data_IF_548836344445
#
_entry.id   IF_548836344445
#
_cell.length_a   1.000
_cell.length_b   1.000
_cell.length_c   1.000
_cell.angle_alpha   90.00
_cell.angle_beta   90.00
_cell.angle_gamma   90.00
#
_symmetry.space_group_name_H-M   'P 1'
#
loop_
_entity.id
_entity.type
_entity.pdbx_description
1 polymer ?
#
# COMPACT_ATOMS: atom_id res chain seq x y z
N UNK A 1 -28.25 10.04 -53.85
CA UNK A 1 -29.18 9.07 -53.81
C UNK A 1 -28.34 8.04 -53.36
N UNK A 2 -28.70 7.30 -52.10
CA UNK A 2 -29.97 6.23 -51.72
C UNK A 2 -29.14 5.24 -52.30
N UNK A 3 -28.19 4.28 -51.16
CA UNK A 3 -29.02 3.61 -50.14
C UNK A 3 -29.08 2.36 -49.82
N UNK A 4 -29.20 2.04 -48.66
CA UNK A 4 -29.34 0.32 -48.51
C UNK A 4 -28.35 -0.77 -48.97
N UNK A 5 -28.00 -1.60 -47.82
CA UNK A 5 -28.18 -1.97 -46.62
C UNK A 5 -27.29 -3.78 -46.00
N UNK A 6 -26.86 -3.79 -45.38
CA UNK A 6 -26.35 -5.27 -44.91
C UNK A 6 -25.82 -4.68 -43.27
N UNK A 7 -27.23 -4.88 -42.61
CA UNK A 7 -27.45 -4.82 -41.32
C UNK A 7 -26.77 -6.68 -41.07
N UNK A 8 -25.78 -7.07 -40.59
CA UNK A 8 -25.59 -8.38 -39.92
C UNK A 8 -25.82 -7.92 -38.70
N UNK A 9 -27.08 -8.56 -37.90
CA UNK A 9 -27.91 -9.43 -37.19
C UNK A 9 -26.67 -9.31 -36.08
N UNK A 10 -26.65 -8.34 -35.17
CA UNK A 10 -26.57 -8.92 -33.37
C UNK A 10 -26.85 -10.35 -33.55
N UNK A 11 -26.33 -10.98 -32.78
CA UNK A 11 -26.60 -12.57 -32.40
C UNK A 11 -26.86 -12.13 -30.63
N UNK A 12 -28.05 -11.83 -30.70
CA UNK A 12 -27.92 -11.76 -29.14
C UNK A 12 -27.66 -13.21 -28.61
N UNK A 13 -26.85 -13.50 -27.69
CA UNK A 13 -26.92 -14.43 -26.42
C UNK A 13 -28.04 -14.53 -25.77
N UNK A 14 -28.93 -15.48 -26.53
CA UNK A 14 -30.36 -15.68 -25.67
C UNK A 14 -29.85 -16.81 -24.61
N UNK A 15 -29.98 -15.74 -23.49
CA UNK A 15 -29.72 -16.37 -22.13
C UNK A 15 -30.92 -17.37 -21.84
N UNK A 16 -30.60 -18.17 -21.68
CA UNK A 16 -31.84 -19.32 -21.37
C UNK A 16 -32.07 -18.75 -19.97
N UNK A 17 -33.44 -19.12 -20.31
CA UNK A 17 -34.82 -18.58 -18.68
C UNK A 17 -33.78 -19.54 -17.80
N UNK A 18 -33.53 -20.50 -17.54
CA UNK A 18 -33.46 -20.97 -16.82
C UNK A 18 -31.82 -20.82 -15.80
N UNK A 19 -31.00 -20.17 -16.86
CA UNK A 19 -29.87 -20.02 -16.63
C UNK A 19 -29.61 -18.64 -15.72
N UNK A 20 -30.79 -18.04 -15.11
CA UNK A 20 -30.82 -16.99 -14.24
C UNK A 20 -31.88 -17.08 -12.98
N UNK A 21 -32.13 -18.35 -12.55
CA UNK A 21 -32.68 -18.95 -11.65
C UNK A 21 -31.03 -19.91 -10.46
N UNK A 22 -30.35 -20.17 -11.50
CA UNK A 22 -28.89 -20.80 -10.92
C UNK A 22 -28.29 -19.98 -10.07
N UNK A 23 -27.89 -20.66 -8.42
CA UNK A 23 -26.78 -19.80 -7.71
C UNK A 23 -25.66 -19.49 -8.49
N UNK A 24 -25.29 -18.55 -8.72
CA UNK A 24 -24.20 -18.17 -9.09
C UNK A 24 -23.26 -18.49 -8.15
N UNK A 25 -21.74 -18.51 -8.32
CA UNK A 25 -20.89 -18.37 -7.14
C UNK A 25 -20.51 -17.14 -6.46
N UNK A 26 -21.22 -15.72 -7.22
CA UNK A 26 -21.13 -14.50 -6.42
C UNK A 26 -22.11 -14.36 -5.51
N UNK A 27 -23.22 -15.10 -5.88
CA UNK A 27 -24.09 -15.00 -4.58
C UNK A 27 -24.47 -15.96 -3.53
N UNK A 28 -23.52 -17.08 -3.51
CA UNK A 28 -22.92 -17.74 -2.59
C UNK A 28 -21.59 -16.64 -1.66
N UNK A 29 -21.06 -16.20 -2.09
CA UNK A 29 -19.88 -15.23 -1.44
C UNK A 29 -20.45 -13.79 -1.22
N UNK A 30 -21.54 -13.44 -1.53
CA UNK A 30 -22.18 -11.83 -1.40
C UNK A 30 -22.35 -11.94 0.18
N UNK A 31 -22.39 -11.31 0.56
CA UNK A 31 -22.08 -10.30 2.03
C UNK A 31 -24.12 -11.07 2.27
N UNK A 32 -24.36 -11.27 3.47
CA UNK A 32 -25.71 -10.96 3.61
C UNK A 32 -26.09 -9.38 3.93
N UNK A 33 -25.42 -8.51 4.34
CA UNK A 33 -25.84 -7.49 4.73
C UNK A 33 -24.90 -6.45 4.13
N UNK A 34 -24.97 -5.44 3.84
CA UNK A 34 -24.52 -4.28 3.48
C UNK A 34 -24.91 -2.98 3.65
N UNK A 35 -24.30 -1.46 4.68
CA UNK A 35 -24.32 -1.05 5.23
C UNK A 35 -23.79 0.15 5.01
N UNK A 36 -23.98 1.50 4.58
CA UNK A 36 -22.83 2.63 4.22
C UNK A 36 -22.94 3.79 5.63
N UNK A 37 -22.00 3.93 6.32
CA UNK A 37 -22.50 4.47 7.11
C UNK A 37 -21.51 5.88 6.88
N UNK A 38 -21.22 7.09 7.68
CA UNK A 38 -20.32 8.35 7.62
C UNK A 38 -19.03 7.79 7.80
N UNK A 39 -18.79 7.07 9.00
CA UNK A 39 -17.46 6.46 9.37
C UNK A 39 -17.02 5.20 9.00
N UNK A 40 -17.92 4.46 9.10
CA UNK A 40 -17.51 2.38 8.37
C UNK A 40 -18.41 2.21 7.68
N UNK A 41 -18.66 1.07 7.46
CA UNK A 41 -18.92 0.24 6.78
C UNK A 41 -19.12 -1.16 6.96
N UNK A 42 -20.68 -1.67 7.12
CA UNK A 42 -21.21 -2.73 7.81
C UNK A 42 -21.01 -3.73 6.44
N UNK A 43 -20.50 -4.65 6.60
CA UNK A 43 -20.33 -6.01 5.73
C UNK A 43 -20.51 -7.12 6.49
N UNK A 44 -22.18 -7.71 6.03
CA UNK A 44 -22.13 -9.23 6.81
C UNK A 44 -22.68 -9.06 8.54
N UNK A 45 -21.66 -9.26 9.22
CA UNK A 45 -21.57 -8.90 10.99
C UNK A 45 -20.19 -7.93 11.84
N UNK A 46 -19.70 -7.50 10.65
CA UNK A 46 -18.56 -6.63 10.64
C UNK A 46 -18.66 -5.47 10.16
N UNK A 47 -17.92 -4.62 11.20
CA UNK A 47 -17.58 -3.53 11.04
C UNK A 47 -16.25 -2.98 10.45
N UNK A 48 -16.57 -2.07 9.05
CA UNK A 48 -15.03 -2.22 8.72
C UNK A 48 -14.88 -0.31 8.44
N UNK A 49 -13.40 -0.32 8.87
CA UNK A 49 -13.44 1.52 8.95
C UNK A 49 -12.11 1.45 8.15
N UNK A 50 -12.04 2.22 7.19
CA UNK A 50 -10.70 2.73 5.92
C UNK A 50 -10.38 4.21 5.71
N UNK A 51 -9.33 3.96 6.37
CA UNK A 51 -8.35 5.33 6.19
C UNK A 51 -7.41 4.97 5.40
N UNK A 52 -7.24 6.57 4.65
CA UNK A 52 -6.42 6.97 3.44
C UNK A 52 -4.92 7.87 4.23
N UNK A 53 -3.52 7.18 4.06
CA UNK A 53 -2.77 7.60 4.23
C UNK A 53 -2.13 9.04 3.12
N UNK A 54 -2.24 10.16 3.86
CA UNK A 54 -2.21 11.44 3.52
C UNK A 54 -0.87 12.36 3.48
N UNK A 55 -0.16 12.05 4.70
CA UNK A 55 1.27 12.26 4.73
C UNK A 55 2.21 11.48 5.27
N UNK A 56 3.46 11.43 4.30
CA UNK A 56 4.53 10.24 4.41
C UNK A 56 5.51 11.00 5.02
N UNK A 57 6.65 10.04 5.89
CA UNK A 57 7.91 10.62 6.56
C UNK A 57 8.50 11.34 5.23
N UNK A 58 9.75 12.20 5.40
CA UNK A 58 10.72 12.79 4.45
C UNK A 58 11.37 11.80 3.62
N UNK A 59 11.58 10.63 4.86
CA UNK A 59 12.59 9.70 4.30
C UNK A 59 12.65 8.81 4.88
N UNK A 60 12.46 7.42 4.04
CA UNK A 60 12.40 6.22 4.67
C UNK A 60 13.33 4.91 4.70
N UNK A 61 12.94 4.03 5.32
CA UNK A 61 14.22 3.44 5.63
C UNK A 61 13.82 1.99 5.22
N UNK A 62 14.40 1.11 4.73
CA UNK A 62 13.83 -0.56 4.43
C UNK A 62 12.99 -1.10 5.90
N UNK A 63 11.69 -1.79 6.07
CA UNK A 63 11.69 -2.43 6.61
C UNK A 63 10.40 -0.97 7.40
N UNK A 64 10.56 0.38 7.10
CA UNK A 64 9.22 1.27 8.10
C UNK A 64 8.40 0.70 7.86
N UNK A 65 7.49 -0.33 7.49
CA UNK A 65 6.02 -0.63 7.30
C UNK A 65 6.06 -1.75 8.29
N UNK A 66 7.21 -1.84 9.10
CA UNK A 66 7.05 -3.44 9.34
C UNK A 66 5.85 -3.45 10.91
N UNK A 67 5.89 -2.56 11.37
CA UNK A 67 5.25 -2.34 12.76
C UNK A 67 3.49 -2.79 12.59
N UNK A 68 3.20 -2.33 11.32
CA UNK A 68 1.87 -1.85 10.36
C UNK A 68 1.31 -3.45 10.12
N UNK A 69 2.44 -4.05 9.72
CA UNK A 69 2.50 -5.25 8.85
C UNK A 69 2.42 -6.34 9.77
N UNK A 70 3.25 -6.22 11.16
CA UNK A 70 3.53 -7.46 12.42
C UNK A 70 2.17 -7.05 13.44
N UNK A 71 1.33 -6.16 12.91
CA UNK A 71 0.42 -5.70 13.89
C UNK A 71 -0.52 -7.12 14.34
N UNK A 72 -1.06 -6.92 15.11
CA UNK A 72 -1.51 -8.42 15.63
C UNK A 72 -2.97 -8.25 15.78
N UNK A 73 -3.91 -7.84 14.70
CA UNK A 73 -4.98 -7.30 14.53
C UNK A 73 -5.84 -7.63 13.11
N UNK A 74 -6.86 -7.37 12.63
CA UNK A 74 -7.55 -7.72 11.74
C UNK A 74 -7.49 -6.23 10.74
N UNK A 75 -6.60 -5.91 10.34
CA UNK A 75 -6.42 -5.14 9.55
C UNK A 75 -5.56 -5.75 7.87
N UNK A 76 -6.07 -4.78 7.36
CA UNK A 76 -5.95 -4.96 5.85
C UNK A 76 -5.35 -3.62 5.27
N UNK A 77 -4.08 -3.99 4.59
CA UNK A 77 -3.24 -2.91 3.66
C UNK A 77 -3.06 -3.09 2.52
N UNK A 78 -3.35 -1.88 1.96
CA UNK A 78 -3.62 -2.13 0.43
C UNK A 78 -2.86 -0.79 -0.35
N UNK A 79 -1.82 -1.38 -1.13
CA UNK A 79 -0.62 -0.76 -1.98
C UNK A 79 -0.88 -0.49 -3.12
N UNK A 80 -1.69 0.42 -3.40
CA UNK A 80 -1.82 1.31 -5.15
C UNK A 80 0.06 1.68 -5.84
N UNK A 81 -0.07 0.80 -6.64
CA UNK A 81 1.18 1.57 -7.51
C UNK A 81 0.80 1.34 -9.16
N UNK A 82 1.05 2.55 -9.59
CA UNK A 82 0.97 3.05 -10.68
C UNK A 82 1.82 3.79 -11.61
N UNK A 83 2.81 3.13 -12.73
CA UNK A 83 4.07 3.57 -13.35
C UNK A 83 3.36 4.83 -14.12
N UNK A 84 5.07 5.43 -13.89
CA UNK A 84 4.35 7.14 -14.62
C UNK A 84 5.19 6.99 -15.99
N UNK A 85 5.13 7.44 -17.35
CA UNK A 85 5.90 7.54 -18.87
C UNK A 85 7.10 8.48 -18.01
N UNK A 86 7.77 8.02 -17.64
CA UNK A 86 9.32 8.86 -17.91
C UNK A 86 9.40 10.39 -18.31
N UNK A 87 9.61 9.87 -19.83
CA UNK A 87 9.78 10.93 -20.62
C UNK A 87 8.67 12.70 -19.85
N UNK A 88 7.35 12.10 -19.53
CA UNK A 88 6.51 12.83 -19.42
C UNK A 88 6.94 13.83 -17.96
N UNK A 89 7.46 12.62 -17.01
CA UNK A 89 7.94 13.25 -15.84
C UNK A 89 9.40 13.75 -15.88
N UNK A 90 9.93 13.50 -16.81
CA UNK A 90 11.42 14.52 -16.61
C UNK A 90 11.15 15.62 -17.20
N UNK A 91 10.24 15.53 -18.45
CA UNK A 91 9.63 17.23 -18.83
C UNK A 91 9.12 17.91 -17.67
N UNK A 92 8.38 17.57 -17.15
CA UNK A 92 7.74 18.31 -15.81
C UNK A 92 8.48 18.43 -14.75
N UNK A 93 9.57 17.94 -14.43
CA UNK A 93 11.16 18.18 -13.58
C UNK A 93 11.41 19.19 -14.13
N UNK A 94 12.01 19.30 -15.62
CA UNK A 94 12.57 20.41 -16.15
C UNK A 94 11.86 21.40 -15.79
N UNK A 95 10.52 21.16 -15.70
CA UNK A 95 9.84 22.96 -16.19
C UNK A 95 10.03 23.57 -14.70
N UNK A 96 9.72 22.47 -13.67
CA UNK A 96 9.88 22.72 -11.80
C UNK A 96 11.49 23.87 -11.80
N UNK A 97 12.30 22.51 -12.20
CA UNK A 97 14.09 23.43 -11.86
C UNK A 97 14.23 24.53 -12.87
N UNK A 98 13.66 24.65 -13.53
CA UNK A 98 13.72 25.84 -14.09
C UNK A 98 12.84 26.97 -13.48
N UNK A 99 11.77 26.70 -12.69
CA UNK A 99 11.17 27.56 -11.70
C UNK A 99 11.88 28.09 -10.44
N UNK A 100 12.48 27.08 -9.98
CA UNK A 100 13.52 26.80 -8.64
C UNK A 100 14.23 27.92 -8.97
N UNK A 101 15.12 27.60 -9.84
CA UNK A 101 16.42 28.38 -10.42
C UNK A 101 15.93 29.60 -10.79
N UNK A 102 15.22 30.18 -11.38
CA UNK A 102 14.30 31.44 -11.38
C UNK A 102 14.20 31.98 -9.84
N UNK A 103 13.21 31.63 -9.60
CA UNK A 103 12.80 31.72 -7.85
C UNK A 103 14.60 32.58 -7.49
N UNK A 104 15.15 31.64 -7.48
CA UNK A 104 16.78 31.65 -6.42
C UNK A 104 17.19 33.30 -7.09
N UNK A 105 17.10 33.29 -8.97
CA UNK A 105 17.89 34.21 -9.11
C UNK A 105 17.45 35.75 -8.72
N UNK A 106 16.14 35.51 -8.83
CA UNK A 106 15.26 36.61 -8.61
C UNK A 106 15.06 36.71 -7.11
N UNK A 107 15.53 35.96 -5.94
CA UNK A 107 16.07 36.43 -4.62
C UNK A 107 17.15 37.33 -4.54
N UNK A 108 18.22 36.64 -5.33
CA UNK A 108 19.43 36.59 -5.53
C UNK A 108 19.43 38.59 -6.13
N UNK A 109 19.19 38.38 -6.59
CA UNK A 109 18.91 40.26 -7.21
C UNK A 109 18.75 40.94 -6.90
N UNK A 110 17.43 40.57 -6.02
CA UNK A 110 16.64 41.82 -5.07
C UNK A 110 17.34 41.50 -3.50
N UNK A 111 18.22 40.90 -3.35
CA UNK A 111 19.29 41.00 -1.92
C UNK A 111 18.47 40.18 -1.01
N UNK A 112 17.26 39.54 -1.44
CA UNK A 112 16.54 38.54 -0.57
C UNK A 112 17.69 37.04 -0.67
N UNK A 113 17.34 36.69 1.13
CA UNK A 113 17.69 35.18 1.28
C UNK A 113 16.46 34.34 0.58
N UNK A 114 17.11 33.10 -0.20
CA UNK A 114 16.23 32.71 -0.97
C UNK A 114 15.93 31.37 0.28
N UNK A 115 14.61 30.94 0.11
CA UNK A 115 13.68 29.89 0.88
C UNK A 115 14.63 28.60 0.79
N UNK A 116 15.18 28.04 2.16
CA UNK A 116 15.34 26.82 2.18
C UNK A 116 14.89 25.49 1.18
N UNK A 117 13.46 25.51 1.57
CA UNK A 117 12.64 24.62 0.94
C UNK A 117 12.79 24.52 -0.82
N UNK A 118 13.45 26.17 -1.62
CA UNK A 118 13.34 25.75 -2.78
C UNK A 118 14.21 25.35 -3.13
N UNK A 119 15.92 25.57 -2.18
CA UNK A 119 16.97 25.22 -2.88
C UNK A 119 16.75 23.55 -2.70
N UNK A 120 16.34 23.16 -1.18
CA UNK A 120 15.59 21.48 -0.98
C UNK A 120 15.49 20.76 -2.48
N UNK A 121 14.01 21.37 -2.64
CA UNK A 121 13.52 21.38 -3.53
C UNK A 121 14.32 21.31 -5.39
N UNK A 122 14.69 21.87 -5.13
CA UNK A 122 15.74 22.14 -6.57
C UNK A 122 16.78 21.38 -6.95
N UNK A 123 17.36 20.54 -5.47
CA UNK A 123 18.28 19.72 -5.40
C UNK A 123 17.45 18.18 -5.60
N UNK A 124 16.47 18.09 -4.95
CA UNK A 124 15.77 16.68 -5.16
C UNK A 124 15.28 16.51 -6.65
N UNK A 125 14.84 17.64 -7.00
CA UNK A 125 14.29 17.56 -8.28
C UNK A 125 15.48 17.34 -9.65
N UNK A 126 16.85 18.05 -8.89
CA UNK A 126 17.77 17.49 -10.32
C UNK A 126 18.40 15.95 -9.84
N UNK A 127 18.67 15.23 -8.28
CA UNK A 127 18.95 13.98 -8.37
C UNK A 127 18.17 13.27 -8.68
N UNK A 128 16.62 13.46 -8.75
CA UNK A 128 15.60 12.80 -9.09
C UNK A 128 15.11 12.45 -10.70
N UNK A 129 15.62 13.42 -11.56
CA UNK A 129 15.77 13.66 -12.89
C UNK A 129 17.36 13.33 -13.35
N UNK A 130 18.52 13.30 -13.20
CA UNK A 130 19.24 12.30 -13.62
C UNK A 130 18.87 10.87 -13.44
N UNK A 131 18.52 10.37 -12.14
CA UNK A 131 18.01 8.93 -11.95
C UNK A 131 17.27 8.57 -12.78
N UNK A 132 16.82 9.59 -13.07
CA UNK A 132 15.42 8.94 -14.25
C UNK A 132 15.81 9.12 -15.98
N UNK A 133 16.85 10.00 -16.07
CA UNK A 133 17.75 9.87 -17.02
C UNK A 133 18.25 8.83 -17.34
N UNK A 134 19.05 7.85 -16.37
CA UNK A 134 20.35 6.91 -16.16
C UNK A 134 19.22 5.51 -16.68
N UNK A 135 17.82 5.93 -16.01
CA UNK A 135 17.36 4.76 -16.18
C UNK A 135 17.49 3.98 -14.60
N UNK A 136 18.33 4.00 -13.87
CA UNK A 136 18.28 3.37 -12.55
C UNK A 136 17.19 3.85 -12.14
N UNK A 137 16.41 4.61 -11.77
CA UNK A 137 14.77 4.78 -10.67
C UNK A 137 13.84 5.17 -11.92
N UNK A 138 12.79 5.11 -12.03
CA UNK A 138 11.16 5.23 -11.65
C UNK A 138 10.28 5.96 -11.71
N UNK A 139 9.71 6.38 -11.59
CA UNK A 139 8.37 7.56 -11.05
C UNK A 139 7.05 6.30 -11.21
N UNK A 140 6.30 6.75 -9.98
CA UNK A 140 5.17 6.15 -9.54
C UNK A 140 4.44 6.94 -8.48
N UNK A 141 2.81 6.98 -8.74
CA UNK A 141 2.13 7.41 -8.30
C UNK A 141 1.82 5.98 -6.86
N UNK A 142 2.04 6.10 -6.13
CA UNK A 142 1.88 5.26 -4.84
C UNK A 142 -0.23 5.52 -3.72
N UNK A 143 -0.45 4.74 -3.79
CA UNK A 143 -1.18 4.93 -2.48
C UNK A 143 -1.38 3.69 -1.59
N UNK A 144 -1.65 4.28 -0.34
CA UNK A 144 -1.54 3.41 0.87
C UNK A 144 -2.99 3.27 1.32
N UNK A 145 -3.67 2.51 1.36
CA UNK A 145 -5.08 2.30 2.28
C UNK A 145 -4.92 1.20 3.43
N UNK A 146 -5.45 1.43 4.57
CA UNK A 146 -5.57 1.01 5.66
C UNK A 146 -7.14 0.66 6.12
N UNK A 147 -7.45 -0.49 6.13
CA UNK A 147 -8.80 -0.93 6.51
C UNK A 147 -8.81 -1.53 7.83
N UNK A 148 -9.69 -1.39 8.95
CA UNK A 148 -9.52 -1.70 10.26
C UNK A 148 -10.95 -2.55 10.19
N UNK A 149 -11.02 -3.79 10.99
CA UNK A 149 -12.02 -4.53 10.89
C UNK A 149 -12.73 -4.80 12.29
N UNK A 150 -14.07 -4.97 12.85
CA UNK A 150 -14.29 -4.60 13.92
C UNK A 150 -15.64 -5.83 14.32
N UNK A 151 -16.20 -6.43 15.65
CA UNK A 151 -17.65 -6.34 15.65
C UNK A 151 -18.30 -5.75 16.07
N UNK A 152 -17.86 -4.60 17.32
CA UNK A 152 -18.53 -3.60 17.50
C UNK A 152 -18.43 -2.53 17.33
N UNK A 153 -18.59 -1.34 17.61
CA UNK A 153 -18.07 0.29 17.28
C UNK A 153 -17.43 0.60 18.02
N UNK A 154 -17.15 0.52 19.44
CA UNK A 154 -16.07 0.86 20.80
C UNK A 154 -15.03 0.18 20.10
N UNK A 155 -15.24 -1.56 19.98
CA UNK A 155 -13.69 -2.40 19.43
C UNK A 155 -13.22 -1.49 18.04
N UNK A 156 -14.11 -0.82 17.09
CA UNK A 156 -13.38 -0.47 16.17
C UNK A 156 -13.19 1.04 16.52
N UNK A 157 -13.30 2.02 17.41
CA UNK A 157 -12.92 3.05 17.70
C UNK A 157 -11.69 2.84 18.40
N UNK A 158 -11.66 1.80 19.50
CA UNK A 158 -9.95 1.21 20.00
C UNK A 158 -9.26 0.90 19.13
N UNK A 159 -9.67 0.46 18.11
CA UNK A 159 -8.40 -0.50 17.14
C UNK A 159 -7.95 1.38 16.22
N UNK A 160 -8.98 1.94 16.11
CA UNK A 160 -8.35 2.89 15.07
C UNK A 160 -7.78 4.16 15.91
N UNK A 161 -8.40 3.94 16.81
CA UNK A 161 -6.67 5.24 18.06
C UNK A 161 -5.57 4.06 17.80
N UNK A 162 -5.75 3.25 18.08
CA UNK A 162 -4.20 2.22 18.11
C UNK A 162 -3.55 2.18 17.06
N UNK A 163 -4.43 1.98 15.94
CA UNK A 163 -3.52 2.42 14.28
C UNK A 163 -3.24 3.59 13.96
N UNK A 164 -4.04 4.31 14.15
CA UNK A 164 -3.69 5.68 13.93
C UNK A 164 -2.53 6.36 14.71
N UNK A 165 -1.97 5.80 15.66
CA UNK A 165 -1.12 6.00 16.89
C UNK A 165 0.49 5.40 16.28
N UNK A 166 0.02 4.29 16.02
CA UNK A 166 0.96 3.63 15.14
C UNK A 166 1.83 4.61 13.89
N UNK A 167 0.48 4.71 13.22
CA UNK A 167 1.21 5.30 12.06
C UNK A 167 1.19 6.75 12.29
N UNK A 168 1.24 7.52 13.13
CA UNK A 168 1.68 8.73 13.95
C UNK A 168 3.17 8.41 14.24
N UNK A 169 3.47 7.28 14.97
CA UNK A 169 5.01 6.75 15.15
C UNK A 169 5.78 6.33 14.39
N UNK A 170 5.27 6.45 12.87
CA UNK A 170 5.96 6.01 11.77
C UNK A 170 6.04 7.43 11.21
N UNK A 171 5.38 8.67 11.15
CA UNK A 171 5.11 10.08 10.94
C UNK A 171 4.29 10.11 9.73
N UNK A 172 3.37 8.47 9.81
CA UNK A 172 2.12 8.63 8.84
C UNK A 172 0.66 9.64 9.22
N UNK A 173 0.10 10.48 8.34
CA UNK A 173 -0.58 11.38 8.39
C UNK A 173 -2.01 10.15 8.04
N UNK A 174 -2.80 9.98 8.35
CA UNK A 174 -3.97 8.92 8.32
C UNK A 174 -4.80 9.96 8.17
N UNK A 175 -6.23 9.81 7.59
CA UNK A 175 -7.46 10.47 7.35
C UNK A 175 -8.46 9.44 7.45
N UNK A 176 -9.55 9.22 7.93
CA UNK A 176 -10.77 8.36 7.58
C UNK A 176 -11.29 8.82 6.75
N UNK A 177 -11.58 8.21 5.53
CA UNK A 177 -12.53 8.06 4.87
C UNK A 177 -14.11 8.42 5.04
N UNK A 178 -14.50 9.80 5.29
CA UNK A 178 -15.20 10.27 6.02
C UNK A 178 -16.12 9.98 4.19
N UNK A 179 -17.60 10.09 4.84
CA UNK A 179 -18.65 9.83 3.54
C UNK A 179 -18.39 8.89 2.04
N UNK A 180 -16.98 7.96 2.60
CA UNK A 180 -16.34 7.52 1.43
C UNK A 180 -16.31 5.88 1.66
N UNK A 181 -16.55 5.45 2.66
CA UNK A 181 -16.43 4.06 3.43
C UNK A 181 -16.41 2.94 2.11
N UNK A 182 -17.46 3.02 1.46
CA UNK A 182 -17.72 2.06 0.43
C UNK A 182 -16.86 2.25 -0.39
N UNK A 183 -16.50 3.74 -0.86
CA UNK A 183 -15.13 3.42 -1.73
C UNK A 183 -13.77 2.91 -0.99
N UNK A 184 -13.55 2.97 0.24
CA UNK A 184 -12.26 3.23 1.21
C UNK A 184 -12.55 1.21 0.57
N UNK A 185 -13.83 0.62 1.21
CA UNK A 185 -13.58 -0.48 1.23
C UNK A 185 -13.33 -1.47 -0.38
N UNK A 186 -13.83 -1.05 -0.93
CA UNK A 186 -13.80 -1.63 -2.83
C UNK A 186 -12.35 -1.20 -3.36
N UNK A 187 -11.47 -0.56 -2.36
CA UNK A 187 -10.14 -0.06 -2.34
C UNK A 187 -9.01 -0.65 -2.30
N UNK A 188 -9.71 -1.54 -1.04
CA UNK A 188 -8.47 -2.53 -0.46
C UNK A 188 -8.99 -3.92 -0.75
N UNK A 189 -10.03 -4.04 -1.29
CA UNK A 189 -10.08 -5.53 -1.63
C UNK A 189 -8.67 -5.97 -2.84
N UNK A 190 -8.52 -6.67 -3.31
CA UNK A 190 -7.52 -7.50 -4.29
C UNK A 190 -8.19 -7.07 -5.62
N UNK A 191 -9.05 -6.44 -6.04
CA UNK A 191 -9.14 -6.27 -7.17
C UNK A 191 -8.49 -4.85 -8.42
N UNK A 192 -7.57 -4.65 -7.82
CA UNK A 192 -6.84 -3.14 -8.58
C UNK A 192 -7.53 -2.24 -8.98
N UNK A 193 -8.54 -1.63 -7.67
CA UNK A 193 -9.78 -0.57 -8.37
C UNK A 193 -9.60 0.65 -7.43
N UNK A 194 -8.54 1.28 -7.46
CA UNK A 194 -8.09 2.78 -6.76
C UNK A 194 -9.97 3.22 -6.79
N UNK A 195 -10.78 3.62 -5.99
CA UNK A 195 -11.91 4.32 -5.86
C UNK A 195 -11.29 5.93 -5.42
N UNK A 196 -10.50 5.21 -4.50
CA UNK A 196 -10.10 7.06 -3.48
C UNK A 196 -9.04 8.17 -4.55
N UNK A 197 -8.47 7.17 -4.86
CA UNK A 197 -7.38 7.84 -5.84
C UNK A 197 -6.18 8.90 -5.04
N UNK A 198 -6.05 8.64 -3.63
CA UNK A 198 -5.52 9.72 -3.24
C UNK A 198 -3.60 9.22 -3.18
N UNK A 199 -3.32 9.30 -4.26
CA UNK A 199 -1.40 9.07 -4.99
C UNK A 199 -0.82 10.13 -4.22
N UNK A 200 0.27 9.43 -3.98
CA UNK A 200 1.53 10.49 -3.57
C UNK A 200 2.55 9.99 -4.99
N UNK A 201 3.78 10.94 -4.87
CA UNK A 201 5.00 10.52 -5.82
C UNK A 201 5.84 9.66 -5.12
N UNK A 202 6.41 8.91 -6.10
CA UNK A 202 7.25 7.76 -5.34
C UNK A 202 8.38 7.61 -6.35
N UNK A 203 9.39 7.27 -5.70
CA UNK A 203 10.59 6.88 -6.84
C UNK A 203 11.06 5.83 -6.74
N UNK A 204 11.62 4.90 -7.07
CA UNK A 204 11.85 3.45 -7.35
C UNK A 204 12.33 2.79 -5.84
N UNK A 205 13.24 3.54 -5.28
CA UNK A 205 13.87 3.47 -4.04
C UNK A 205 13.02 3.63 -3.03
N UNK A 206 12.46 4.53 -3.15
CA UNK A 206 10.96 5.30 -1.47
C UNK A 206 10.07 3.59 -2.03
N UNK A 207 9.84 3.44 -3.10
CA UNK A 207 8.93 2.37 -3.27
C UNK A 207 9.14 1.21 -2.91
N UNK A 208 10.12 0.61 -3.01
CA UNK A 208 10.48 -0.68 -2.28
C UNK A 208 10.80 -1.00 -1.11
N UNK A 209 10.99 0.13 -0.39
CA UNK A 209 11.16 -0.14 1.21
C UNK A 209 10.02 -0.13 2.04
N UNK A 210 8.57 0.17 0.67
CA UNK A 210 7.09 -0.29 1.50
C UNK A 210 6.92 -2.01 1.30
N UNK A 211 7.83 -2.57 0.76
CA UNK A 211 7.06 -4.20 0.70
C UNK A 211 7.53 -5.03 1.60
N UNK A 212 6.95 -5.93 2.24
CA UNK A 212 6.71 -6.21 3.32
C UNK A 212 7.78 -7.46 3.23
N UNK A 213 9.61 -7.40 3.27
CA UNK A 213 10.64 -8.01 3.11
C UNK A 213 10.83 -8.67 4.42
N UNK A 214 10.00 -8.70 5.17
CA UNK A 214 10.03 -9.70 6.75
C UNK A 214 9.43 -10.73 6.59
N UNK A 215 10.59 -11.63 6.84
CA UNK A 215 10.75 -13.11 6.44
C UNK A 215 9.43 -14.18 6.84
N UNK A 216 9.16 -15.07 5.98
CA UNK A 216 7.80 -16.23 6.35
C UNK A 216 8.86 -16.41 8.08
N UNK A 217 7.84 -16.79 9.17
CA UNK A 217 7.76 -17.01 10.36
C UNK A 217 7.95 -18.71 10.03
N UNK A 218 9.35 -19.26 10.41
CA UNK A 218 10.04 -20.20 10.97
C UNK A 218 9.44 -20.93 12.11
N UNK A 219 8.17 -20.98 12.24
CA UNK A 219 7.22 -21.18 13.53
C UNK A 219 6.32 -22.47 13.13
N UNK A 220 6.97 -23.80 12.98
CA UNK A 220 6.53 -25.36 12.98
C UNK A 220 5.89 -25.88 14.29
N UNK A 221 5.08 -26.07 14.16
CA UNK A 221 3.88 -26.91 15.76
C UNK A 221 3.81 -28.10 15.10
N UNK A 222 4.32 -28.43 13.91
CA UNK A 222 4.42 -30.29 13.76
C UNK A 222 5.28 -30.65 14.43
N UNK A 223 5.14 -31.92 15.44
CA UNK A 223 6.21 -32.72 15.72
C UNK A 223 6.40 -32.13 17.17
N UNK A 224 7.79 -32.59 17.55
CA UNK A 224 8.08 -31.81 19.07
C UNK A 224 8.83 -30.67 18.85
N UNK A 225 8.33 -29.04 19.19
CA UNK A 225 9.02 -28.64 18.83
C UNK A 225 9.99 -27.59 19.15
N UNK A 226 10.95 -27.58 18.36
CA UNK A 226 12.23 -27.34 18.98
C UNK A 226 12.39 -25.85 18.97
N UNK A 227 12.83 -25.04 20.27
CA UNK A 227 12.84 -23.54 20.39
C UNK A 227 14.57 -23.57 19.90
N UNK A 228 14.64 -22.78 18.94
CA UNK A 228 15.90 -21.78 18.48
C UNK A 228 16.36 -20.36 19.16
N UNK A 229 15.22 -19.89 19.31
CA UNK A 229 15.75 -18.63 19.57
C UNK A 229 14.63 -17.42 19.14
N UNK A 230 14.67 -16.60 19.56
CA UNK A 230 13.65 -15.29 18.87
C UNK A 230 14.34 -14.58 17.77
N UNK A 231 13.38 -14.73 16.82
CA UNK A 231 13.61 -13.45 15.66
C UNK A 231 13.47 -12.28 15.96
N UNK A 232 14.85 -11.66 15.66
CA UNK A 232 15.28 -10.20 16.23
C UNK A 232 14.69 -9.26 15.67
N UNK A 233 13.67 -9.55 14.17
CA UNK A 233 12.77 -9.04 13.68
C UNK A 233 11.57 -8.21 13.79
N UNK A 234 10.81 -9.66 14.44
CA UNK A 234 9.65 -9.92 14.73
C UNK A 234 9.03 -9.48 16.12
N UNK A 235 10.40 -10.13 16.80
CA UNK A 235 9.88 -11.04 18.48
C UNK A 235 9.54 -11.87 18.67
N UNK A 236 9.16 -12.81 17.15
CA UNK A 236 8.38 -13.79 17.35
C UNK A 236 9.19 -15.33 18.06
N UNK A 237 8.70 -16.44 18.18
CA UNK A 237 9.91 -17.74 18.46
C UNK A 237 9.63 -18.20 17.19
N UNK A 238 11.48 -18.37 17.09
CA UNK A 238 11.80 -19.45 15.94
C UNK A 238 11.50 -21.13 16.42
N UNK A 239 10.82 -21.85 16.37
CA UNK A 239 10.69 -22.85 16.71
C UNK A 239 10.07 -24.18 15.54
N UNK A 240 10.69 -24.99 15.40
CA UNK A 240 9.91 -25.90 14.95
C UNK A 240 11.45 -27.44 14.88
N UNK A 241 10.39 -28.36 14.38
CA UNK A 241 10.79 -29.92 14.66
C UNK A 241 11.78 -30.31 13.42
N UNK A 242 12.91 -30.09 13.56
CA UNK A 242 14.04 -30.09 12.64
C UNK A 242 13.98 -31.48 11.83
N UNK A 243 13.67 -32.81 12.61
CA UNK A 243 13.25 -33.82 12.64
C UNK A 243 12.14 -34.23 11.60
N UNK A 244 11.38 -33.65 10.82
CA UNK A 244 10.57 -33.50 10.14
C UNK A 244 10.67 -32.94 8.55
N UNK A 245 11.91 -32.26 8.85
CA UNK A 245 12.25 -31.44 7.57
C UNK A 245 12.99 -32.96 6.25
N UNK A 246 13.03 -32.49 5.32
CA UNK A 246 13.48 -33.40 4.55
C UNK A 246 14.63 -33.67 4.65
N UNK A 247 15.78 -33.05 5.67
CA UNK A 247 16.74 -33.25 5.68
C UNK A 247 17.05 -32.86 6.98
N UNK A 248 17.23 -33.70 8.45
CA UNK A 248 17.65 -33.09 9.86
C UNK A 248 18.88 -32.87 9.92
N UNK A 249 20.07 -32.75 8.96
CA UNK A 249 21.25 -32.42 9.75
C UNK A 249 21.35 -30.27 9.52
N UNK A 250 22.06 -29.86 10.45
CA UNK A 250 21.77 -28.53 10.79
C UNK A 250 23.76 -28.03 10.62
N UNK A 251 23.58 -27.11 10.22
CA UNK A 251 25.29 -26.26 9.99
C UNK A 251 24.97 -25.05 10.61
N UNK A 252 25.90 -24.33 11.89
CA UNK A 252 26.22 -23.28 12.58
C UNK A 252 27.35 -22.70 12.09
N UNK A 253 27.11 -21.25 11.41
CA UNK A 253 28.68 -21.13 11.25
C UNK A 253 28.50 -19.76 12.33
N UNK A 254 29.93 -19.55 13.04
CA UNK A 254 30.04 -18.49 13.79
C UNK A 254 31.55 -18.01 14.23
N UNK A 255 31.63 -16.69 14.30
CA UNK A 255 33.17 -16.32 14.82
C UNK A 255 33.64 -16.96 16.35
N UNK A 256 34.58 -16.62 17.02
CA UNK A 256 34.98 -17.35 17.99
C UNK A 256 34.51 -16.13 19.09
N UNK A 257 33.75 -17.45 19.99
CA UNK A 257 33.18 -16.59 21.46
C UNK A 257 31.68 -16.13 20.90
N UNK A 258 31.01 -16.53 19.83
CA UNK A 258 29.58 -16.43 19.53
C UNK A 258 28.74 -17.35 19.89
N UNK A 259 29.13 -17.94 21.22
CA UNK A 259 28.40 -19.54 21.53
C UNK A 259 28.46 -19.44 22.48
#
# INVERSE_FOLDING_TARGET
MFGNRNTKKQEGIQTDILSRGENKINDLIAPDTIQNEKTFYVVGNRLVRTFVVVGYPRTVRMGWLDSLYSYDANIDISLHITPWSRTKVIKTLNRRIGQYMSTISMDDRNGRITDVEVVTALEDAEDLRDKLHTGISRFFYQAIYISVSARYVDDLDQLTEEVESLCGSMQLTTRIAVLQQDKGFMTVLPLNDDRIRKTRNFDTESLSTCFPLVSAELTNTEGVPILYGINQINNSLVMFDRFKLNSFNSVTLATSGAG
#
